data_IF_093888787884
#
_entry.id   IF_093888787884
#
_cell.length_a   1.000
_cell.length_b   1.000
_cell.length_c   1.000
_cell.angle_alpha   90.00
_cell.angle_beta   90.00
_cell.angle_gamma   90.00
#
_symmetry.space_group_name_H-M   'P 1'
#
loop_
_entity.id
_entity.type
_entity.pdbx_description
1 polymer ?
#
# COMPACT_ATOMS: atom_id res chain seq x y z
N UNK A 1 21.40 -1.97 -0.27
CA UNK A 1 20.58 -0.60 -0.22
C UNK A 1 20.23 -0.71 0.82
N UNK A 2 20.14 0.49 1.39
CA UNK A 2 19.23 1.19 2.41
C UNK A 2 18.07 0.61 2.41
N UNK A 3 17.27 -0.16 2.59
CA UNK A 3 15.74 -0.23 2.64
C UNK A 3 15.04 0.76 2.91
N UNK A 4 14.18 1.66 2.24
CA UNK A 4 13.81 2.82 2.78
C UNK A 4 12.54 2.54 3.65
N UNK A 5 12.81 3.30 4.60
CA UNK A 5 11.38 3.50 5.55
C UNK A 5 10.92 4.52 6.19
N UNK A 6 9.53 4.97 6.10
CA UNK A 6 8.82 6.18 6.30
C UNK A 6 8.57 5.98 8.22
N UNK A 7 9.67 6.65 8.77
CA UNK A 7 9.40 6.67 10.20
C UNK A 7 8.16 8.31 10.36
N UNK A 8 7.32 8.04 10.19
CA UNK A 8 5.93 9.15 9.76
C UNK A 8 5.91 10.01 10.86
N UNK A 9 6.06 9.46 12.60
CA UNK A 9 5.87 10.25 13.94
C UNK A 9 7.54 10.96 13.85
N UNK A 10 8.36 9.90 13.96
CA UNK A 10 9.59 10.74 14.32
C UNK A 10 10.63 11.17 13.55
N UNK A 11 10.59 11.45 11.88
CA UNK A 11 10.93 11.82 11.22
C UNK A 11 9.89 13.05 10.68
N UNK A 12 8.87 13.33 11.62
CA UNK A 12 8.08 14.45 11.41
C UNK A 12 7.29 14.70 9.98
N UNK A 13 7.14 13.40 9.20
CA UNK A 13 7.32 13.49 7.43
C UNK A 13 5.65 13.96 7.58
N UNK A 14 5.51 14.26 6.28
CA UNK A 14 4.63 15.39 5.85
C UNK A 14 3.57 14.12 5.39
N UNK A 15 2.01 13.94 5.46
CA UNK A 15 1.30 12.83 4.66
C UNK A 15 1.29 12.95 3.87
N UNK A 16 1.02 14.11 3.00
CA UNK A 16 0.71 14.35 1.73
C UNK A 16 2.18 14.13 0.64
N UNK A 17 3.57 14.25 1.23
CA UNK A 17 4.69 13.97 0.30
C UNK A 17 4.75 12.70 0.25
N UNK A 18 4.66 11.86 1.88
CA UNK A 18 4.80 10.59 1.98
C UNK A 18 4.16 9.90 1.28
N UNK A 19 2.66 10.23 0.83
CA UNK A 19 1.54 9.40 -0.16
C UNK A 19 2.13 9.40 -1.39
N UNK A 20 2.69 10.59 -2.42
CA UNK A 20 3.22 11.08 -3.37
C UNK A 20 4.42 9.54 -3.25
N UNK A 21 5.20 10.38 -2.66
CA UNK A 21 6.23 8.94 -2.75
C UNK A 21 6.17 7.47 -2.71
N UNK A 22 5.42 7.48 -1.95
CA UNK A 22 4.68 5.97 -1.82
C UNK A 22 3.79 5.30 -3.56
N UNK A 23 3.13 6.21 -3.83
CA UNK A 23 2.36 5.92 -4.77
C UNK A 23 3.49 5.79 -6.29
N UNK A 24 4.57 6.92 -6.20
CA UNK A 24 5.74 6.75 -6.81
C UNK A 24 6.16 5.59 -6.79
N UNK A 25 6.93 4.73 -5.87
CA UNK A 25 7.45 3.85 -5.80
C UNK A 25 6.58 2.78 -5.76
N UNK A 26 5.16 2.52 -5.65
CA UNK A 26 4.44 1.52 -5.61
C UNK A 26 4.02 1.28 -7.58
N UNK A 27 4.02 2.50 -8.24
CA UNK A 27 3.81 2.42 -9.80
C UNK A 27 4.85 2.11 -10.13
N UNK A 28 6.02 2.13 -9.81
CA UNK A 28 7.58 0.99 -10.54
C UNK A 28 7.62 0.24 -10.32
N UNK A 29 6.86 -0.35 -8.81
CA UNK A 29 6.82 -1.72 -8.71
C UNK A 29 6.04 -2.47 -9.76
N UNK A 30 4.79 -1.97 -9.83
CA UNK A 30 3.57 -2.41 -10.70
C UNK A 30 3.96 -2.39 -12.50
N UNK A 31 4.75 -1.45 -12.64
CA UNK A 31 5.25 -1.24 -14.16
C UNK A 31 6.52 -2.88 -14.00
N UNK A 32 7.41 -3.21 -13.35
CA UNK A 32 8.43 -4.17 -13.10
C UNK A 32 7.52 -5.43 -13.28
N UNK A 33 6.41 -5.50 -13.04
CA UNK A 33 5.57 -7.07 -12.45
C UNK A 33 4.53 -6.74 -14.28
N UNK A 34 4.45 -5.46 -14.74
CA UNK A 34 3.68 -5.55 -16.18
C UNK A 34 2.26 -5.02 -15.37
N UNK A 35 1.91 -4.68 -14.78
CA UNK A 35 0.54 -4.55 -14.06
C UNK A 35 0.23 -3.02 -14.64
N UNK A 36 -0.80 -2.73 -15.50
CA UNK A 36 -1.16 -1.54 -15.75
C UNK A 36 -2.55 -1.14 -15.18
N UNK A 37 -2.59 -0.05 -15.26
CA UNK A 37 -3.87 0.41 -13.58
C UNK A 37 -4.79 1.81 -15.05
N UNK A 38 -5.76 1.95 -15.21
CA UNK A 38 -6.70 2.64 -15.41
C UNK A 38 -6.63 3.98 -15.22
N UNK A 39 -7.64 5.21 -15.14
CA UNK A 39 -7.84 5.95 -14.22
C UNK A 39 -8.55 6.29 -12.80
N UNK A 40 -9.55 5.50 -12.78
CA UNK A 40 -10.49 4.63 -11.65
C UNK A 40 -9.45 4.20 -10.69
N UNK A 41 -8.66 2.91 -10.91
CA UNK A 41 -7.96 2.15 -10.25
C UNK A 41 -6.79 3.13 -9.45
N UNK A 42 -6.29 3.91 -10.35
CA UNK A 42 -5.22 5.23 -9.52
C UNK A 42 -5.39 5.87 -8.74
N UNK A 43 -6.76 6.40 -9.16
CA UNK A 43 -7.52 6.88 -8.07
C UNK A 43 -7.91 6.40 -6.93
N UNK A 44 -8.44 5.29 -7.17
CA UNK A 44 -8.44 4.34 -5.65
C UNK A 44 -7.68 3.68 -5.03
N UNK A 45 -6.38 3.26 -5.43
CA UNK A 45 -5.22 3.11 -4.99
C UNK A 45 -4.50 4.24 -4.49
N UNK A 46 -4.74 5.68 -4.62
CA UNK A 46 -4.09 7.00 -4.57
C UNK A 46 -4.54 7.03 -2.83
N UNK A 47 -6.24 7.18 -3.48
CA UNK A 47 -7.40 7.34 -1.65
C UNK A 47 -6.68 6.50 -0.44
N UNK A 48 -6.42 4.71 -1.27
CA UNK A 48 -6.44 4.08 -0.30
C UNK A 48 -4.84 4.07 0.42
N UNK A 49 -3.82 4.65 -0.31
CA UNK A 49 -2.39 4.76 0.33
C UNK A 49 -2.24 5.70 1.24
N UNK A 50 -3.21 7.35 0.60
CA UNK A 50 -3.27 8.02 1.18
C UNK A 50 -3.76 7.69 2.48
N UNK A 51 -4.96 7.22 3.10
CA UNK A 51 -5.21 6.36 4.13
C UNK A 51 -4.41 5.84 5.17
N UNK A 52 -3.63 5.31 4.28
CA UNK A 52 -2.10 4.22 5.44
C UNK A 52 -1.66 5.42 6.04
N UNK A 53 -1.00 6.07 5.13
CA UNK A 53 0.01 7.08 5.50
C UNK A 53 -0.09 7.91 6.63
N UNK A 54 -1.81 8.61 6.88
CA UNK A 54 -2.82 8.95 7.42
C UNK A 54 -2.75 8.15 8.67
N UNK A 55 -2.99 6.83 8.85
CA UNK A 55 -2.72 6.00 9.86
C UNK A 55 -1.70 6.12 10.53
N UNK A 56 -0.57 5.79 10.05
CA UNK A 56 0.98 5.88 10.06
C UNK A 56 1.21 7.09 10.66
N UNK A 57 0.64 8.23 10.19
CA UNK A 57 1.16 9.26 11.17
C UNK A 57 0.02 9.18 12.14
N UNK A 58 -1.09 9.11 12.70
CA UNK A 58 -1.94 9.11 13.71
C UNK A 58 -2.05 8.07 14.34
N UNK A 59 -1.23 6.97 14.11
CA UNK A 59 -1.46 5.65 15.23
C UNK A 59 -3.17 5.36 14.83
N UNK A 60 -3.75 5.12 14.33
CA UNK A 60 -5.38 4.81 14.18
C UNK A 60 -5.12 3.60 13.58
N UNK A 61 -6.19 3.08 14.41
CA UNK A 61 -6.43 1.27 13.86
C UNK A 61 -6.94 1.38 12.60
N UNK A 62 -6.59 0.47 11.93
CA UNK A 62 -7.45 -0.38 10.93
C UNK A 62 -8.46 -1.03 11.25
N UNK A 63 -9.59 -1.17 10.72
CA UNK A 63 -10.93 -2.32 10.80
C UNK A 63 -10.21 -3.78 11.52
N UNK A 64 -11.16 -4.41 12.09
CA UNK A 64 -10.52 -5.80 12.10
C UNK A 64 -11.04 -6.35 10.23
N UNK A 65 -9.78 -7.45 9.95
CA UNK A 65 -9.71 -7.67 8.85
C UNK A 65 -10.17 -9.09 8.73
N UNK A 66 -10.79 -10.32 8.46
CA UNK A 66 -10.66 -11.21 8.52
C UNK A 66 -9.79 -11.78 7.02
N UNK A 67 -8.90 -12.47 7.01
CA UNK A 67 -7.83 -12.94 6.42
C UNK A 67 -8.27 -14.12 5.21
N UNK A 68 -9.89 -14.64 5.86
CA UNK A 68 -10.01 -15.43 4.88
C UNK A 68 -10.60 -14.88 3.87
N UNK A 69 -11.24 -13.85 4.09
CA UNK A 69 -11.68 -12.90 2.58
C UNK A 69 -11.19 -12.96 1.31
N UNK A 70 -9.73 -13.04 1.76
CA UNK A 70 -8.42 -12.80 0.62
C UNK A 70 -8.34 -13.91 0.33
N UNK A 71 -8.69 -15.01 0.58
CA UNK A 71 -7.94 -16.66 -0.04
C UNK A 71 -8.12 -16.50 -1.27
N UNK A 72 -8.79 -15.79 -2.37
CA UNK A 72 -8.60 -15.70 -3.58
C UNK A 72 -7.75 -14.89 -4.38
N UNK A 73 -7.33 -13.95 -3.52
CA UNK A 73 -5.99 -12.62 -3.83
C UNK A 73 -4.73 -13.60 -4.08
N UNK A 74 -4.14 -13.33 -5.32
CA UNK A 74 -2.65 -14.03 -5.70
C UNK A 74 -1.96 -13.87 -4.67
N UNK A 75 -0.73 -14.50 -4.47
CA UNK A 75 0.29 -14.43 -3.47
C UNK A 75 1.02 -13.50 -4.32
N UNK A 76 1.65 -13.05 -5.22
CA UNK A 76 2.15 -11.90 -6.32
C UNK A 76 1.82 -10.41 -5.62
N UNK A 77 0.18 -10.63 -5.96
CA UNK A 77 -0.40 -9.35 -5.24
C UNK A 77 -0.14 -9.01 -3.54
N UNK A 78 -0.55 -10.30 -2.83
CA UNK A 78 -0.01 -10.36 -1.15
C UNK A 78 1.78 -9.60 -0.96
N UNK A 79 2.04 -10.63 -1.92
CA UNK A 79 3.96 -9.80 -1.05
C UNK A 79 3.81 -8.17 -2.29
N UNK A 80 3.52 -8.12 -3.00
CA UNK A 80 3.95 -6.22 -3.61
C UNK A 80 2.79 -5.30 -2.04
N UNK A 81 1.87 -6.42 -1.52
CA UNK A 81 1.04 -5.44 -0.94
C UNK A 81 2.13 -5.51 0.65
N UNK A 82 2.21 -6.49 1.11
CA UNK A 82 3.31 -6.46 2.38
C UNK A 82 4.68 -5.66 2.38
N UNK A 83 5.21 -5.73 0.73
CA UNK A 83 6.48 -4.57 0.44
C UNK A 83 6.05 -3.46 0.73
N UNK A 84 4.85 -3.13 0.22
CA UNK A 84 3.94 -1.32 0.48
C UNK A 84 4.09 -1.34 2.33
N UNK A 85 3.08 -1.83 2.75
CA UNK A 85 3.41 -1.67 4.52
C UNK A 85 4.98 -2.18 4.71
N UNK A 86 5.91 -2.76 4.29
CA UNK A 86 7.31 -2.68 5.16
C UNK A 86 8.04 -1.28 4.74
N UNK A 87 7.52 -0.36 3.81
CA UNK A 87 8.02 0.70 3.40
C UNK A 87 7.56 1.70 4.96
N UNK A 88 6.84 1.78 5.87
CA UNK A 88 6.20 2.24 7.21
C UNK A 88 6.88 1.67 8.56
N UNK A 89 7.09 2.34 9.67
CA UNK A 89 7.46 1.89 10.63
C UNK A 89 6.38 0.97 11.60
N UNK A 90 5.26 1.63 11.92
CA UNK A 90 4.10 1.08 12.55
C UNK A 90 2.96 0.86 12.22
N UNK A 91 2.93 0.22 10.84
CA UNK A 91 1.71 0.07 9.83
C UNK A 91 1.75 -1.62 10.14
N UNK A 92 0.30 -1.86 10.47
CA UNK A 92 0.08 -3.48 10.81
C UNK A 92 0.06 -4.10 9.56
N UNK A 93 0.57 -5.69 9.39
CA UNK A 93 0.50 -6.42 8.25
C UNK A 93 -0.67 -6.80 7.57
N UNK A 94 -1.79 -6.38 8.35
CA UNK A 94 -3.09 -6.90 7.93
C UNK A 94 -3.76 -5.66 6.77
N UNK A 95 -3.13 -4.69 6.71
CA UNK A 95 -3.02 -3.44 5.91
C UNK A 95 -2.42 -4.28 4.37
N UNK A 96 -2.13 -5.03 4.33
CA UNK A 96 -1.39 -5.75 3.32
C UNK A 96 -2.24 -6.24 2.42
N UNK A 97 -3.68 -7.01 3.10
CA UNK A 97 -5.09 -7.30 2.81
C UNK A 97 -6.11 -6.78 2.22
N UNK A 98 -6.05 -5.54 2.23
CA UNK A 98 -6.49 -4.64 1.65
C UNK A 98 -6.62 -4.19 0.42
N UNK A 99 -4.47 -3.40 1.04
CA UNK A 99 -4.15 -2.67 -0.57
C UNK A 99 -3.84 -4.08 -1.77
N UNK A 100 -3.36 -5.03 -1.16
CA UNK A 100 -3.96 -6.60 -2.30
C UNK A 100 -4.64 -6.13 -3.45
N UNK A 101 -5.96 -5.73 -2.93
CA UNK A 101 -7.50 -6.05 -3.93
C UNK A 101 -7.24 -4.87 -4.99
N UNK A 102 -6.49 -3.64 -4.52
CA UNK A 102 -5.88 -3.02 -5.69
C UNK A 102 -4.83 -3.58 -6.73
N UNK A 103 -3.97 -4.70 -6.20
CA UNK A 103 -3.13 -4.83 -7.21
C UNK A 103 -3.72 -5.95 -8.04
N UNK A 104 -4.57 -6.51 -7.49
CA UNK A 104 -5.06 -7.93 -8.17
C UNK A 104 -6.14 -7.81 -9.01
N UNK A 105 -6.96 -6.58 -8.96
CA UNK A 105 -7.79 -5.81 -9.64
C UNK A 105 -7.02 -5.00 -10.93
N UNK A 106 -5.93 -4.42 -10.63
CA UNK A 106 -5.10 -4.18 -11.78
C UNK A 106 -4.45 -4.89 -12.34
N UNK A 107 -4.25 -6.76 -11.94
CA UNK A 107 -3.55 -7.53 -12.56
C UNK A 107 -4.45 -7.94 -13.52
N UNK A 108 -6.20 -7.81 -13.54
CA UNK A 108 -6.48 -8.38 -14.07
C UNK A 108 -7.37 -7.28 -15.53
N UNK A 109 -6.48 -6.42 -16.03
CA UNK A 109 -6.98 -5.88 -17.08
C UNK A 109 -6.28 -5.94 -18.45
#
# INVERSE_FOLDING_TARGET
MKQIKFRMIEDNLKPELVTEQTIKIINNWLAEHKITQDEVQKAMLFSHVKAMVERAKTLEKIPEVDPTLFAEISEESLELARKTVKLFDNLPMEEAYLLAVHYEVAKAN
#
